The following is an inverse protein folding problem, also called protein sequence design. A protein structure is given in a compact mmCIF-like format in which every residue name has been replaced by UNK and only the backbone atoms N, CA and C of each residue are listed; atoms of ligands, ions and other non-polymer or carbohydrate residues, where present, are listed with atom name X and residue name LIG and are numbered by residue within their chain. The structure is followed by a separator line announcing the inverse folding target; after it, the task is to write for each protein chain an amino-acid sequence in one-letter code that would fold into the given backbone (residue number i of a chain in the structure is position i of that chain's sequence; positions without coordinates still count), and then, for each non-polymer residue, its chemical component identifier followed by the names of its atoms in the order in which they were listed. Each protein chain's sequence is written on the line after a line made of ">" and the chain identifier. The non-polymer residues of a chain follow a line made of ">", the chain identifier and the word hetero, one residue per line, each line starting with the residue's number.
data_IF_287325368959
#
_entry.id   IF_287325368959
#
_cell.length_a   1.000
_cell.length_b   1.000
_cell.length_c   1.000
_cell.angle_alpha   90.00
_cell.angle_beta   90.00
_cell.angle_gamma   90.00
#
_symmetry.space_group_name_H-M   'P 1'
#
loop_
_entity.id
_entity.type
_entity.pdbx_description
1 polymer ?
#
# COMPACT_ATOMS: atom_id res chain seq x y z
N UNK A 1 -51.84 -44.03 32.46
CA UNK A 1 -51.68 -44.88 34.17
C UNK A 1 -50.32 -43.71 34.62
N UNK A 2 -50.61 -42.46 35.28
CA UNK A 2 -50.98 -42.57 36.90
C UNK A 2 -49.56 -42.81 37.52
N UNK A 3 -49.21 -41.52 37.76
CA UNK A 3 -49.23 -40.62 39.36
C UNK A 3 -48.30 -41.41 39.89
N UNK A 4 -47.35 -40.61 40.57
CA UNK A 4 -47.60 -39.87 41.62
C UNK A 4 -46.47 -38.38 42.12
N UNK A 5 -47.41 -37.32 42.33
CA UNK A 5 -46.79 -35.73 42.28
C UNK A 5 -47.10 -35.41 44.32
N UNK A 6 -47.69 -34.74 44.76
CA UNK A 6 -46.61 -33.79 45.46
C UNK A 6 -46.47 -33.28 46.61
N UNK A 7 -46.20 -32.20 47.12
CA UNK A 7 -46.66 -31.38 48.19
C UNK A 7 -46.00 -29.93 47.90
N UNK A 8 -47.00 -28.42 47.64
CA UNK A 8 -48.13 -28.20 48.71
C UNK A 8 -47.67 -28.10 50.05
N UNK A 9 -47.61 -26.18 50.15
CA UNK A 9 -48.64 -24.89 50.19
C UNK A 9 -48.31 -24.43 50.88
N UNK A 10 -48.40 -22.70 50.81
CA UNK A 10 -49.06 -21.45 51.15
C UNK A 10 -48.81 -20.88 52.81
N UNK A 11 -48.49 -19.59 52.53
CA UNK A 11 -48.83 -18.66 53.03
C UNK A 11 -48.42 -17.39 53.52
N UNK A 12 -48.44 -16.19 52.81
CA UNK A 12 -49.41 -15.03 53.74
C UNK A 12 -49.39 -14.17 55.27
N UNK A 13 -48.50 -13.51 55.38
CA UNK A 13 -48.41 -12.20 56.94
C UNK A 13 -48.14 -10.92 56.11
N UNK A 14 -49.86 -10.30 56.10
CA UNK A 14 -49.95 -8.93 55.77
C UNK A 14 -49.66 -8.27 57.63
N UNK A 15 -48.89 -7.09 57.58
CA UNK A 15 -49.04 -6.33 58.71
C UNK A 15 -48.56 -5.12 58.19
N UNK A 16 -49.29 -4.15 57.72
CA UNK A 16 -49.85 -2.51 58.53
C UNK A 16 -48.50 -1.81 58.65
N UNK A 17 -49.14 -0.45 58.03
CA UNK A 17 -48.22 0.82 58.26
C UNK A 17 -48.48 1.55 59.29
N UNK A 18 -47.31 2.37 59.64
CA UNK A 18 -48.44 3.99 60.04
C UNK A 18 -48.26 5.15 58.62
N UNK A 19 -49.17 5.53 58.72
CA UNK A 19 -49.59 7.02 58.14
C UNK A 19 -49.35 8.27 58.65
N UNK A 20 -48.30 8.77 58.68
CA UNK A 20 -47.76 10.35 59.14
C UNK A 20 -48.07 11.53 57.78
N UNK A 21 -49.21 11.53 58.04
CA UNK A 21 -50.32 12.87 57.46
C UNK A 21 -49.52 14.32 57.21
N UNK A 22 -48.82 14.61 56.68
CA UNK A 22 -48.27 15.97 56.44
C UNK A 22 -48.12 16.43 55.06
N UNK A 23 -49.11 17.59 54.74
CA UNK A 23 -49.24 18.11 53.18
C UNK A 23 -47.36 19.18 53.11
N UNK A 24 -46.99 18.66 52.03
CA UNK A 24 -45.68 20.11 51.42
C UNK A 24 -46.19 20.40 49.95
N UNK A 25 -46.68 21.58 49.95
CA UNK A 25 -46.79 22.89 48.83
C UNK A 25 -46.44 22.15 47.61
N UNK A 26 -46.77 22.69 46.10
CA UNK A 26 -45.32 22.31 44.89
C UNK A 26 -44.76 23.77 44.56
N UNK A 27 -43.81 23.47 44.55
CA UNK A 27 -42.65 24.35 43.73
C UNK A 27 -41.93 23.81 42.53
N UNK A 28 -41.82 24.88 42.00
CA UNK A 28 -41.75 24.62 40.74
C UNK A 28 -40.74 24.31 39.89
N UNK A 29 -40.35 23.71 39.08
CA UNK A 29 -39.21 23.57 38.42
C UNK A 29 -39.45 23.51 36.44
N UNK A 30 -38.73 24.98 36.43
CA UNK A 30 -38.57 25.31 34.75
C UNK A 30 -36.94 24.54 34.26
N UNK A 31 -37.13 22.87 33.98
CA UNK A 31 -36.07 22.21 33.42
C UNK A 31 -36.03 22.42 31.86
N UNK A 32 -34.87 23.03 32.07
CA UNK A 32 -33.74 23.12 30.36
C UNK A 32 -33.78 21.98 29.45
N UNK A 33 -34.76 21.61 28.28
CA UNK A 33 -34.20 20.96 26.99
C UNK A 33 -33.00 20.93 26.71
N UNK A 34 -31.67 20.36 27.15
CA UNK A 34 -30.45 20.38 27.10
C UNK A 34 -30.40 19.21 26.25
N UNK A 35 -30.64 19.28 24.71
CA UNK A 35 -29.72 17.86 23.85
C UNK A 35 -28.39 17.88 24.22
N UNK A 36 -28.54 16.22 24.68
CA UNK A 36 -27.22 15.93 25.38
C UNK A 36 -26.67 15.79 23.58
N UNK A 37 -25.78 16.08 23.03
CA UNK A 37 -24.64 15.49 22.06
C UNK A 37 -23.85 14.04 22.50
N UNK A 38 -23.94 13.27 22.18
CA UNK A 38 -22.78 11.86 22.55
C UNK A 38 -21.98 12.03 21.54
N UNK A 39 -20.75 13.07 22.23
CA UNK A 39 -19.41 13.05 22.15
C UNK A 39 -18.89 12.04 22.20
N UNK A 40 -18.49 11.48 20.86
CA UNK A 40 -17.51 10.40 20.73
C UNK A 40 -16.01 10.99 21.40
N UNK A 41 -14.78 10.69 22.15
CA UNK A 41 -13.83 11.01 22.63
C UNK A 41 -13.19 10.35 21.37
N UNK A 42 -12.22 11.66 20.48
CA UNK A 42 -11.39 11.53 19.57
C UNK A 42 -9.92 10.88 20.40
N UNK A 43 -9.49 9.95 19.64
CA UNK A 43 -8.25 9.13 20.41
C UNK A 43 -7.14 10.15 20.20
N UNK A 44 -6.88 11.77 19.82
CA UNK A 44 -5.94 12.70 20.02
C UNK A 44 -7.05 13.93 19.87
N UNK A 45 -7.13 15.02 20.83
CA UNK A 45 -7.52 16.64 20.13
C UNK A 45 -7.02 17.38 19.07
N UNK A 46 -7.86 17.93 18.61
CA UNK A 46 -7.51 18.31 17.26
C UNK A 46 -6.78 19.53 17.65
N UNK A 47 -6.39 19.78 18.30
CA UNK A 47 -5.23 20.41 19.03
C UNK A 47 -3.58 20.25 18.41
N UNK A 48 -3.32 18.84 18.39
CA UNK A 48 -2.12 18.13 18.25
C UNK A 48 -2.05 17.33 17.28
N UNK A 49 -2.69 17.55 15.66
CA UNK A 49 -2.77 17.80 14.67
C UNK A 49 -1.44 18.39 14.13
N UNK A 50 -0.32 18.26 13.69
CA UNK A 50 0.90 19.24 13.10
C UNK A 50 1.00 19.02 11.64
N UNK A 51 0.83 19.85 11.05
CA UNK A 51 1.24 20.28 9.46
C UNK A 51 1.28 18.92 8.70
N UNK A 52 1.21 18.76 7.51
CA UNK A 52 1.79 17.57 6.61
C UNK A 52 2.62 18.22 6.57
N UNK A 53 4.09 17.17 6.44
CA UNK A 53 5.36 18.38 5.58
C UNK A 53 5.55 17.96 4.45
N UNK A 54 5.21 19.07 3.91
CA UNK A 54 5.28 18.70 2.11
C UNK A 54 6.68 19.51 1.53
N UNK A 55 7.32 18.57 0.79
CA UNK A 55 8.71 18.94 -0.01
C UNK A 55 8.49 19.57 -1.57
N UNK A 56 9.17 20.50 -1.90
CA UNK A 56 8.88 20.83 -3.17
C UNK A 56 10.49 20.43 -3.87
N UNK A 57 11.00 20.43 -4.78
CA UNK A 57 11.97 19.78 -5.83
C UNK A 57 12.14 20.62 -7.04
N UNK A 58 13.37 21.00 -7.59
CA UNK A 58 13.46 21.44 -8.42
C UNK A 58 14.83 22.21 -8.69
N UNK A 59 15.34 22.44 -10.15
CA UNK A 59 16.42 23.24 -9.88
C UNK A 59 16.04 25.07 -10.25
N UNK A 60 16.26 25.46 -9.06
CA UNK A 60 16.05 26.75 -8.78
C UNK A 60 16.79 27.84 -9.63
N UNK A 61 17.44 27.79 -10.03
CA UNK A 61 18.15 28.67 -10.85
C UNK A 61 18.00 28.72 -12.44
N UNK A 62 17.16 27.60 -12.48
CA UNK A 62 16.37 27.62 -14.20
C UNK A 62 15.71 28.49 -14.59
N UNK A 63 15.18 29.35 -15.54
CA UNK A 63 14.29 30.13 -16.15
C UNK A 63 13.57 29.66 -16.53
N UNK A 64 11.69 29.86 -16.36
CA UNK A 64 10.60 29.92 -16.74
C UNK A 64 9.84 31.14 -16.95
N UNK A 65 9.51 31.16 -17.87
CA UNK A 65 7.98 32.15 -18.05
C UNK A 65 7.27 32.11 -16.96
N UNK A 66 7.24 33.26 -16.07
CA UNK A 66 6.05 33.20 -14.81
C UNK A 66 6.17 34.96 -15.29
N UNK A 67 4.85 35.35 -14.76
CA UNK A 67 4.48 36.57 -14.66
C UNK A 67 4.66 37.67 -15.68
N UNK A 68 4.39 36.85 -16.89
CA UNK A 68 4.79 37.24 -18.49
C UNK A 68 6.32 37.60 -18.43
N UNK A 69 6.75 37.17 -17.71
CA UNK A 69 8.68 37.29 -17.60
C UNK A 69 9.39 36.42 -17.74
N UNK A 70 10.24 36.30 -18.40
CA UNK A 70 11.64 35.29 -17.71
C UNK A 70 12.21 35.43 -16.35
N UNK A 71 11.76 34.07 -15.50
CA UNK A 71 12.00 33.97 -13.61
C UNK A 71 12.70 33.20 -13.60
N UNK A 72 13.46 32.76 -12.69
CA UNK A 72 14.14 31.65 -11.88
C UNK A 72 12.72 30.81 -11.35
N UNK A 73 12.61 29.55 -11.34
CA UNK A 73 12.04 28.17 -10.65
C UNK A 73 12.09 28.72 -8.97
N UNK A 74 13.49 29.32 -8.50
CA UNK A 74 13.26 29.77 -7.39
C UNK A 74 12.22 30.84 -6.70
N UNK A 75 11.89 31.59 -7.64
CA UNK A 75 10.82 32.74 -7.42
C UNK A 75 9.76 31.85 -7.49
N UNK A 76 9.11 30.99 -8.26
CA UNK A 76 8.21 30.06 -8.44
C UNK A 76 7.97 29.47 -6.90
N UNK A 77 8.90 28.47 -6.61
CA UNK A 77 9.01 27.96 -5.30
C UNK A 77 8.78 28.80 -4.17
N UNK A 78 9.02 29.58 -3.83
CA UNK A 78 8.62 30.56 -2.67
C UNK A 78 7.18 30.99 -2.86
N UNK A 79 6.67 31.28 -4.31
CA UNK A 79 5.10 31.74 -3.89
C UNK A 79 4.68 30.61 -3.78
N UNK A 80 4.95 28.95 -4.37
CA UNK A 80 3.97 27.86 -3.85
C UNK A 80 4.46 27.59 -2.51
N UNK A 81 5.08 27.79 -2.10
CA UNK A 81 5.21 27.72 -0.49
C UNK A 81 4.45 28.07 0.17
N UNK A 82 4.21 29.88 0.12
CA UNK A 82 3.31 30.84 0.44
C UNK A 82 2.40 29.72 -0.04
N UNK A 83 1.92 29.87 -0.92
CA UNK A 83 0.37 29.49 -1.01
C UNK A 83 -0.02 28.50 -0.05
N UNK A 84 0.31 27.25 -0.65
CA UNK A 84 0.32 25.79 -0.01
C UNK A 84 0.44 25.97 1.64
N UNK A 85 1.16 26.88 2.14
CA UNK A 85 0.97 27.11 3.77
C UNK A 85 -0.41 27.80 4.02
N UNK A 86 -0.73 28.72 3.08
CA UNK A 86 -1.58 29.46 3.12
C UNK A 86 -3.23 28.47 3.08
N UNK A 87 -2.81 27.49 3.10
CA UNK A 87 -4.22 26.53 2.78
C UNK A 87 -4.49 26.13 4.33
N UNK A 88 -6.14 26.40 4.65
CA UNK A 88 -6.34 25.96 5.71
C UNK A 88 -7.83 25.55 5.49
N UNK A 89 -7.78 24.32 6.49
CA UNK A 89 -9.18 23.22 6.98
C UNK A 89 -9.50 23.75 8.38
N UNK A 90 -10.72 24.50 8.53
CA UNK A 90 -11.22 25.02 10.11
C UNK A 90 -10.29 25.61 10.49
N UNK A 91 -9.79 26.57 9.85
CA UNK A 91 -8.77 27.60 10.68
C UNK A 91 -7.00 27.03 10.77
N UNK A 92 -6.74 25.54 10.67
CA UNK A 92 -5.76 24.59 10.65
C UNK A 92 -4.67 24.69 9.51
N UNK A 93 -3.66 25.27 9.32
CA UNK A 93 -2.69 24.91 8.70
C UNK A 93 -2.30 23.36 7.97
N UNK A 94 -2.80 22.95 6.36
CA UNK A 94 -2.42 22.11 6.26
C UNK A 94 -1.16 21.49 5.63
N UNK A 95 -0.42 22.47 5.19
CA UNK A 95 0.76 21.85 5.06
C UNK A 95 2.07 22.47 5.18
N UNK A 96 3.14 22.15 6.03
CA UNK A 96 4.18 22.71 6.50
C UNK A 96 4.94 22.87 4.94
N UNK A 97 5.88 23.79 4.37
CA UNK A 97 6.30 23.86 2.96
C UNK A 97 7.84 23.87 3.20
N UNK A 98 8.87 22.64 3.18
CA UNK A 98 10.38 22.82 3.09
C UNK A 98 10.27 23.18 1.70
N UNK A 99 11.96 24.28 1.35
CA UNK A 99 12.70 23.81 0.10
C UNK A 99 13.70 24.78 0.25
N UNK A 100 15.04 24.53 -0.71
CA UNK A 100 15.92 24.55 -0.02
C UNK A 100 16.51 26.33 0.30
N UNK A 101 15.65 26.87 -0.34
CA UNK A 101 16.07 28.55 -0.35
C UNK A 101 15.83 28.98 1.11
N UNK A 102 15.30 28.14 2.25
CA UNK A 102 14.99 28.66 3.21
C UNK A 102 16.08 28.17 4.15
N UNK A 103 17.35 27.49 4.17
CA UNK A 103 18.14 27.05 4.62
C UNK A 103 19.43 28.87 4.45
N UNK A 104 19.67 29.48 5.52
CA UNK A 104 20.16 30.13 6.09
C UNK A 104 22.03 29.82 5.17
N UNK A 105 22.43 30.84 4.64
CA UNK A 105 24.28 30.25 3.91
C UNK A 105 24.80 30.15 5.06
N UNK A 106 24.63 29.13 5.94
CA UNK A 106 25.34 28.26 7.26
C UNK A 106 26.43 27.25 6.29
N UNK A 107 27.63 28.01 5.87
CA UNK A 107 28.78 27.15 5.46
C UNK A 107 28.44 25.54 5.94
N UNK A 108 28.25 24.97 4.97
CA UNK A 108 28.73 23.21 4.69
C UNK A 108 28.20 22.58 3.51
N UNK A 109 28.89 23.32 2.28
CA UNK A 109 28.35 22.26 1.20
C UNK A 109 28.30 20.76 1.15
N UNK A 110 29.05 19.95 1.87
CA UNK A 110 28.87 18.48 2.47
C UNK A 110 27.53 18.34 3.29
N UNK A 111 27.03 19.43 4.03
CA UNK A 111 26.09 18.87 5.07
C UNK A 111 24.46 18.68 4.22
N UNK A 112 24.53 19.54 2.65
CA UNK A 112 23.00 20.07 2.28
C UNK A 112 22.36 19.10 1.32
N UNK A 113 23.37 18.01 0.82
CA UNK A 113 23.51 17.05 0.40
C UNK A 113 22.46 16.34 0.93
N UNK A 114 22.87 15.49 2.13
CA UNK A 114 22.42 14.38 2.84
C UNK A 114 20.83 15.44 3.62
N UNK A 115 20.58 16.53 3.57
CA UNK A 115 19.46 17.33 4.86
C UNK A 115 18.76 16.93 3.15
N UNK A 116 19.08 17.51 1.63
CA UNK A 116 18.40 17.63 0.99
C UNK A 116 17.27 16.10 0.89
N UNK A 117 18.20 14.95 1.31
CA UNK A 117 17.72 13.61 1.14
C UNK A 117 17.13 13.04 1.99
N UNK A 118 17.12 13.69 3.38
CA UNK A 118 16.33 13.16 4.74
C UNK A 118 15.25 14.23 4.53
N UNK A 119 14.90 15.40 4.20
CA UNK A 119 13.89 16.02 4.02
C UNK A 119 12.84 15.42 2.81
N UNK A 120 13.26 15.06 1.64
CA UNK A 120 13.16 14.25 0.53
C UNK A 120 12.25 12.84 1.20
N UNK A 121 13.29 12.36 1.94
CA UNK A 121 12.51 10.69 2.53
C UNK A 121 11.72 11.20 3.55
N UNK A 122 11.56 12.22 4.37
CA UNK A 122 10.58 12.25 5.29
C UNK A 122 9.76 13.15 5.34
N UNK A 123 9.52 13.96 4.03
CA UNK A 123 8.06 14.59 4.26
C UNK A 123 6.98 14.03 3.48
N UNK A 124 6.03 13.97 4.00
CA UNK A 124 4.60 13.03 3.60
C UNK A 124 4.14 13.39 2.49
N UNK A 125 4.29 14.68 1.79
CA UNK A 125 4.09 14.74 0.12
C UNK A 125 5.42 15.56 -0.12
N UNK A 126 5.90 14.59 -1.70
CA UNK A 126 6.71 15.55 -2.77
C UNK A 126 5.82 16.16 -3.58
N UNK A 127 6.74 16.86 -4.04
CA UNK A 127 6.23 17.68 -5.30
C UNK A 127 7.20 17.70 -6.45
N UNK A 128 7.79 17.22 -7.51
CA UNK A 128 8.77 17.67 -8.24
C UNK A 128 8.74 18.78 -9.57
N UNK A 129 8.64 19.62 -9.37
CA UNK A 129 8.44 20.87 -10.30
C UNK A 129 10.04 20.54 -11.42
N UNK A 130 9.44 19.70 -12.75
CA UNK A 130 10.33 19.20 -13.17
C UNK A 130 10.35 19.87 -14.91
N UNK A 131 11.59 20.09 -15.01
CA UNK A 131 11.76 21.11 -16.26
C UNK A 131 13.05 19.90 -17.62
N UNK A 132 13.68 18.96 -16.88
CA UNK A 132 14.30 17.75 -17.53
C UNK A 132 15.92 18.48 -16.82
N UNK A 133 16.47 19.13 -15.93
CA UNK A 133 17.61 19.15 -15.27
C UNK A 133 17.73 18.71 -14.04
N UNK A 134 19.18 17.63 -13.72
CA UNK A 134 19.40 16.84 -12.92
C UNK A 134 19.43 17.20 -11.40
N UNK A 135 20.00 18.43 -11.39
CA UNK A 135 20.11 19.21 -10.07
C UNK A 135 21.81 19.78 -10.01
N UNK A 136 22.17 20.04 -9.17
CA UNK A 136 23.57 20.23 -9.00
C UNK A 136 24.18 18.69 -8.37
N UNK A 137 25.54 18.85 -8.53
CA UNK A 137 26.09 17.18 -8.63
C UNK A 137 27.02 16.77 -7.28
N UNK A 138 26.58 17.67 -6.39
CA UNK A 138 27.56 17.70 -4.57
C UNK A 138 29.22 18.03 -4.97
N UNK A 139 29.47 18.92 -6.10
CA UNK A 139 30.93 19.65 -6.56
C UNK A 139 30.63 20.31 -7.35
N UNK A 140 31.97 21.19 -7.81
CA UNK A 140 32.01 22.17 -8.28
C UNK A 140 33.01 21.17 -10.01
N UNK A 141 33.69 20.70 -9.31
CA UNK A 141 34.29 19.63 -10.71
C UNK A 141 33.31 18.89 -10.90
N UNK A 142 32.56 18.53 -12.02
CA UNK A 142 31.03 17.97 -12.43
C UNK A 142 31.77 16.13 -13.12
N UNK A 143 31.46 15.47 -12.26
CA UNK A 143 31.35 14.27 -12.49
C UNK A 143 30.45 13.63 -13.69
N UNK A 144 31.30 13.04 -14.91
CA UNK A 144 30.43 13.22 -15.66
C UNK A 144 29.28 11.84 -15.52
N UNK A 145 29.49 11.05 -15.15
CA UNK A 145 28.78 10.11 -14.67
C UNK A 145 27.99 10.47 -13.34
N UNK A 146 27.75 11.53 -12.48
CA UNK A 146 27.54 12.01 -11.50
C UNK A 146 25.85 12.01 -11.27
N UNK A 147 25.44 11.63 -10.01
CA UNK A 147 23.97 11.98 -9.72
C UNK A 147 23.69 13.50 -9.68
N UNK A 148 22.51 14.25 -10.39
CA UNK A 148 22.06 15.30 -9.65
C UNK A 148 21.08 15.33 -8.35
N UNK A 149 21.36 16.64 -7.43
CA UNK A 149 20.53 16.24 -6.26
C UNK A 149 19.09 16.24 -6.64
N UNK A 150 18.42 16.78 -7.51
CA UNK A 150 16.83 16.83 -8.11
C UNK A 150 16.59 15.69 -8.23
N UNK A 151 17.55 14.72 -9.23
CA UNK A 151 16.97 13.00 -9.05
C UNK A 151 17.22 12.57 -7.82
N UNK A 152 18.38 12.74 -6.96
CA UNK A 152 18.64 12.16 -5.69
C UNK A 152 17.20 12.06 -5.01
N UNK A 153 16.80 13.11 -4.63
CA UNK A 153 15.62 13.80 -4.09
C UNK A 153 14.15 13.49 -4.00
N UNK A 154 14.50 12.99 -5.93
CA UNK A 154 12.59 12.65 -6.10
C UNK A 154 13.55 10.60 -5.93
N UNK A 155 14.31 10.32 -6.31
CA UNK A 155 14.60 8.95 -5.95
C UNK A 155 14.16 8.66 -4.55
N UNK A 156 14.95 9.39 -3.89
CA UNK A 156 14.72 8.81 -2.13
C UNK A 156 13.46 9.27 -2.00
N UNK A 157 12.65 10.03 -2.11
CA UNK A 157 11.12 10.23 -1.87
C UNK A 157 10.33 9.29 -2.68
N UNK A 158 10.95 8.42 -3.33
CA UNK A 158 9.84 7.40 -4.43
C UNK A 158 9.88 6.14 -3.79
N UNK A 159 11.40 5.70 -3.68
CA UNK A 159 11.49 4.66 -3.04
C UNK A 159 11.23 4.49 -1.30
N UNK A 160 11.30 5.52 -0.70
CA UNK A 160 9.90 5.57 0.46
C UNK A 160 9.50 5.62 0.39
N UNK A 161 7.76 5.99 -0.22
CA UNK A 161 6.36 5.92 -0.74
C UNK A 161 6.14 6.42 -1.95
N UNK A 162 6.00 5.63 -3.06
CA UNK A 162 5.89 6.23 -4.47
C UNK A 162 4.79 6.95 -4.39
N UNK A 163 3.46 6.78 -3.26
CA UNK A 163 2.45 7.32 -3.20
C UNK A 163 2.49 8.70 -3.06
N UNK A 164 3.51 9.43 -2.55
CA UNK A 164 3.78 10.63 -1.75
C UNK A 164 4.18 11.56 -2.99
N UNK A 165 4.72 11.50 -4.34
CA UNK A 165 5.92 11.60 -4.84
C UNK A 165 4.06 11.98 -5.89
N UNK A 166 4.65 13.64 -6.08
CA UNK A 166 3.71 14.17 -7.60
C UNK A 166 4.62 15.07 -8.33
N UNK A 167 4.01 15.37 -9.82
CA UNK A 167 4.96 15.73 -10.57
C UNK A 167 4.06 17.21 -11.20
N UNK A 168 4.91 18.14 -11.49
CA UNK A 168 4.39 19.50 -12.36
C UNK A 168 5.43 19.32 -13.49
N UNK A 169 5.37 18.59 -14.45
CA UNK A 169 6.33 18.68 -15.52
C UNK A 169 6.21 19.45 -17.12
N UNK A 170 7.20 20.77 -16.61
CA UNK A 170 7.14 21.87 -17.78
C UNK A 170 7.01 20.97 -19.22
N UNK A 171 5.94 21.05 -19.77
CA UNK A 171 6.04 20.80 -21.46
C UNK A 171 7.19 20.93 -22.86
N UNK A 172 7.71 21.88 -22.37
CA UNK A 172 8.88 22.23 -22.57
C UNK A 172 10.36 22.00 -21.82
N UNK A 173 10.72 20.50 -22.22
CA UNK A 173 12.01 19.94 -21.32
C UNK A 173 12.98 21.03 -21.86
N UNK A 174 14.36 21.06 -21.06
CA UNK A 174 15.97 21.73 -21.16
C UNK A 174 16.54 20.35 -21.93
N UNK A 175 16.57 21.10 -23.21
CA UNK A 175 17.41 18.97 -23.76
C UNK A 175 18.61 18.95 -22.99
N UNK A 176 18.81 17.69 -22.58
CA UNK A 176 20.09 17.21 -22.23
C UNK A 176 21.37 16.91 -23.18
N UNK A 177 22.15 16.92 -22.94
CA UNK A 177 23.53 16.85 -23.62
C UNK A 177 23.50 14.46 -23.66
N UNK A 178 24.02 14.28 -24.62
CA UNK A 178 24.52 12.85 -24.26
C UNK A 178 25.33 12.33 -23.53
N UNK A 179 25.06 11.22 -22.52
CA UNK A 179 25.40 10.63 -21.44
C UNK A 179 25.39 11.75 -20.51
N UNK A 180 24.69 12.88 -20.24
CA UNK A 180 24.92 13.76 -19.10
C UNK A 180 23.80 13.16 -18.03
N UNK A 181 24.38 13.87 -17.05
CA UNK A 181 22.72 13.43 -15.72
C UNK A 181 21.46 14.06 -15.88
N UNK A 182 21.26 14.78 -16.86
CA UNK A 182 19.84 15.32 -17.20
C UNK A 182 19.33 14.57 -18.08
N UNK A 183 20.19 13.82 -19.00
CA UNK A 183 20.13 12.80 -19.71
C UNK A 183 19.60 11.22 -19.07
N UNK A 184 20.45 10.96 -18.18
CA UNK A 184 19.49 10.05 -17.27
C UNK A 184 18.60 10.18 -16.32
N UNK A 185 18.57 11.48 -16.01
CA UNK A 185 17.22 12.08 -15.08
C UNK A 185 15.79 11.77 -16.06
N UNK A 186 16.08 11.90 -16.98
CA UNK A 186 15.30 12.19 -18.09
C UNK A 186 14.65 11.19 -17.90
N UNK A 187 15.93 10.19 -18.70
CA UNK A 187 15.33 8.75 -18.96
C UNK A 187 14.67 7.73 -17.41
N UNK A 188 15.19 9.00 -16.30
CA UNK A 188 14.63 8.15 -15.25
C UNK A 188 13.05 8.58 -14.89
N UNK A 189 12.58 9.80 -15.48
CA UNK A 189 11.17 10.01 -14.86
C UNK A 189 10.22 9.37 -16.16
N UNK A 190 10.73 9.24 -17.10
CA UNK A 190 10.37 9.01 -18.50
C UNK A 190 9.90 7.39 -18.04
N UNK A 191 10.61 6.50 -17.51
CA UNK A 191 10.34 5.12 -16.93
C UNK A 191 9.41 5.01 -15.99
N UNK A 192 9.71 5.95 -14.49
CA UNK A 192 8.55 5.72 -13.25
C UNK A 192 7.56 6.29 -13.61
N UNK A 193 7.11 6.75 -14.93
CA UNK A 193 5.72 7.47 -15.17
C UNK A 193 4.80 8.48 -13.74
N UNK A 194 6.21 9.37 -13.20
CA UNK A 194 5.09 9.87 -12.52
C UNK A 194 4.14 10.89 -12.26
N UNK A 195 3.22 10.13 -11.19
CA UNK A 195 1.90 10.63 -11.83
C UNK A 195 1.92 12.88 -11.16
N UNK A 196 1.34 13.34 -12.40
CA UNK A 196 1.90 14.25 -12.12
C UNK A 196 0.35 15.66 -13.80
N UNK A 197 0.35 16.65 -13.09
CA UNK A 197 -0.18 17.81 -14.49
C UNK A 197 1.40 18.15 -15.43
N UNK A 198 1.09 18.18 -16.81
CA UNK A 198 1.66 19.16 -17.79
C UNK A 198 1.21 20.45 -18.06
N UNK A 199 2.27 21.19 -17.60
CA UNK A 199 2.43 22.86 -17.72
C UNK A 199 3.35 23.57 -18.78
N UNK A 200 3.01 24.63 -19.01
CA UNK A 200 3.60 25.56 -19.79
C UNK A 200 4.24 26.68 -19.51
N UNK A 201 3.15 27.12 -18.75
CA UNK A 201 4.11 28.63 -17.43
C UNK A 201 4.05 28.05 -16.00
N UNK A 202 4.38 29.26 -15.26
CA UNK A 202 4.68 29.20 -14.00
C UNK A 202 3.37 29.33 -13.46
N UNK A 203 2.19 30.36 -14.13
CA UNK A 203 1.03 30.46 -13.48
C UNK A 203 0.17 28.68 -13.52
N UNK A 204 0.39 28.37 -14.31
CA UNK A 204 0.12 27.21 -14.58
C UNK A 204 0.21 25.73 -13.85
N UNK A 205 1.62 26.28 -13.78
CA UNK A 205 2.58 25.32 -12.45
C UNK A 205 1.86 25.34 -10.86
N UNK A 206 1.68 26.95 -10.94
CA UNK A 206 0.69 27.42 -9.51
C UNK A 206 -0.35 27.24 -9.30
N UNK A 207 -1.20 27.08 -10.37
CA UNK A 207 -2.63 26.48 -10.41
C UNK A 207 -2.64 25.15 -10.25
N UNK A 208 -2.09 24.14 -10.30
CA UNK A 208 -2.12 22.41 -10.84
C UNK A 208 -1.50 22.49 -9.26
N UNK A 209 -0.56 22.84 -8.75
CA UNK A 209 0.31 22.30 -7.21
C UNK A 209 -0.76 22.50 -6.18
N UNK A 210 -1.85 23.57 -6.20
CA UNK A 210 -2.95 23.11 -5.25
C UNK A 210 -3.76 22.71 -5.31
N UNK A 211 -3.85 22.58 -6.67
CA UNK A 211 -4.96 21.16 -7.44
C UNK A 211 -4.78 20.22 -6.81
N UNK A 212 -2.91 19.53 -6.84
CA UNK A 212 -2.23 18.60 -6.35
C UNK A 212 -2.72 17.88 -5.03
N UNK A 213 -2.12 19.60 -4.53
CA UNK A 213 -2.30 19.36 -3.18
C UNK A 213 -3.17 19.09 -2.33
N UNK A 214 -4.37 19.58 -2.78
CA UNK A 214 -5.54 19.33 -2.65
C UNK A 214 -6.18 17.88 -2.63
N UNK A 215 -5.48 17.31 -3.94
CA UNK A 215 -5.93 16.12 -4.51
C UNK A 215 -5.05 14.85 -3.34
N UNK A 216 -3.86 14.93 -3.11
CA UNK A 216 -3.19 14.42 -2.40
C UNK A 216 -3.42 14.17 -0.87
N UNK A 217 -4.04 15.34 -0.43
CA UNK A 217 -4.65 14.96 1.01
C UNK A 217 -6.12 14.42 1.04
N UNK A 218 -7.14 14.47 -0.04
CA UNK A 218 -8.29 13.48 -0.32
C UNK A 218 -7.57 12.00 -0.63
N UNK A 219 -6.37 11.64 -0.85
CA UNK A 219 -5.58 10.44 -1.70
C UNK A 219 -4.89 10.28 -0.45
N UNK A 220 -4.34 10.73 0.20
CA UNK A 220 -4.19 10.10 1.52
C UNK A 220 -4.97 10.17 2.74
N UNK A 221 -6.29 10.68 2.93
CA UNK A 221 -7.21 10.43 3.94
C UNK A 221 -7.83 9.20 3.67
N UNK A 222 -8.01 8.68 1.84
CA UNK A 222 -8.65 7.76 1.60
C UNK A 222 -8.06 6.88 1.41
N UNK A 223 -6.89 6.71 1.36
CA UNK A 223 -6.01 5.58 1.45
C UNK A 223 -5.52 5.06 2.67
N UNK A 224 -5.89 6.48 3.91
CA UNK A 224 -6.03 6.28 5.43
C UNK A 224 -6.94 5.63 5.87
N UNK A 225 -8.50 5.64 5.06
CA UNK A 225 -9.11 5.27 5.04
C UNK A 225 -9.24 3.91 5.22
N UNK A 226 -8.67 3.43 3.82
CA UNK A 226 -8.53 2.04 3.29
C UNK A 226 -7.53 1.40 4.79
N UNK A 227 -6.56 1.69 4.94
CA UNK A 227 -5.54 1.64 5.88
C UNK A 227 -5.97 1.16 7.39
N UNK A 228 -6.87 2.02 7.88
CA UNK A 228 -7.70 2.35 8.99
C UNK A 228 -8.61 0.84 8.90
N UNK A 229 -9.19 0.82 7.65
CA UNK A 229 -10.04 -0.39 7.67
C UNK A 229 -10.22 -1.73 8.63
N UNK A 230 -8.41 -1.22 9.64
CA UNK A 230 -8.71 -2.08 10.90
C UNK A 230 -9.96 -1.92 11.58
N UNK A 231 -11.20 -0.84 11.61
CA UNK A 231 -12.42 -1.05 11.61
C UNK A 231 -13.58 -2.18 11.51
N UNK A 232 -13.01 -3.27 11.10
CA UNK A 232 -14.14 -4.20 11.06
C UNK A 232 -13.44 -5.66 11.60
N UNK A 233 -12.49 -5.97 12.12
CA UNK A 233 -12.40 -6.93 12.82
C UNK A 233 -12.22 -7.54 13.95
N UNK A 234 -13.13 -6.80 14.92
CA UNK A 234 -14.10 -7.30 15.67
C UNK A 234 -15.21 -7.85 15.58
N UNK A 235 -15.81 -7.66 14.65
CA UNK A 235 -16.88 -8.32 14.18
C UNK A 235 -17.03 -8.92 12.68
N UNK A 236 -18.07 -9.57 12.33
CA UNK A 236 -18.52 -10.66 10.93
C UNK A 236 -17.56 -11.28 10.59
N UNK A 237 -17.06 -11.84 9.57
CA UNK A 237 -16.16 -12.54 8.89
C UNK A 237 -15.24 -12.57 9.48
N UNK A 238 -14.58 -11.58 9.75
CA UNK A 238 -13.21 -11.55 9.63
C UNK A 238 -12.69 -12.01 11.29
N UNK A 239 -13.71 -11.54 12.18
CA UNK A 239 -14.25 -12.40 13.85
C UNK A 239 -13.98 -13.84 13.59
N UNK A 240 -15.06 -14.50 12.95
CA UNK A 240 -15.11 -15.87 12.60
C UNK A 240 -14.07 -16.20 12.19
N UNK A 241 -13.25 -15.94 11.16
CA UNK A 241 -11.77 -16.36 11.10
C UNK A 241 -11.25 -16.72 12.12
N UNK A 242 -11.35 -15.83 12.87
CA UNK A 242 -9.88 -15.52 13.95
C UNK A 242 -10.78 -16.52 15.26
N UNK A 243 -11.65 -16.92 15.11
CA UNK A 243 -12.11 -18.04 16.39
C UNK A 243 -11.47 -19.45 15.69
N UNK A 244 -11.37 -19.72 14.34
CA UNK A 244 -10.85 -21.02 13.63
C UNK A 244 -9.66 -21.30 14.22
N UNK A 245 -9.31 -22.57 14.42
CA UNK A 245 -8.14 -23.42 14.11
C UNK A 245 -7.57 -22.69 12.81
N UNK A 246 -5.94 -23.29 13.01
CA UNK A 246 -5.37 -23.09 11.89
C UNK A 246 -5.45 -24.10 10.48
N UNK A 247 -5.93 -25.35 10.94
CA UNK A 247 -6.07 -26.08 9.43
C UNK A 247 -7.68 -25.19 8.76
N UNK A 248 -8.51 -25.26 9.90
CA UNK A 248 -9.83 -25.17 8.89
C UNK A 248 -9.60 -23.10 8.30
N UNK A 249 -8.99 -22.44 9.21
CA UNK A 249 -8.48 -21.18 8.59
C UNK A 249 -7.80 -21.02 7.10
N UNK A 250 -6.75 -21.76 6.85
CA UNK A 250 -5.87 -22.13 5.74
C UNK A 250 -6.94 -22.59 4.65
N UNK A 251 -7.76 -24.25 5.26
CA UNK A 251 -8.46 -24.40 4.02
C UNK A 251 -9.53 -22.90 3.38
N UNK A 252 -10.47 -22.46 4.38
CA UNK A 252 -11.19 -21.27 3.78
C UNK A 252 -10.52 -20.19 2.58
N UNK A 253 -9.29 -20.33 3.70
CA UNK A 253 -8.39 -18.79 3.11
C UNK A 253 -7.75 -19.14 1.34
N UNK A 254 -7.42 -20.59 1.83
CA UNK A 254 -7.11 -21.46 0.43
C UNK A 254 -8.34 -21.33 -0.69
N UNK A 255 -9.84 -21.69 -0.10
CA UNK A 255 -10.37 -21.78 -1.04
C UNK A 255 -11.44 -20.80 -1.38
N UNK A 256 -10.81 -19.73 -0.91
CA UNK A 256 -11.77 -18.30 -1.62
C UNK A 256 -10.28 -17.94 -2.45
N UNK A 257 -9.10 -18.04 -2.62
CA UNK A 257 -8.22 -17.41 -3.81
C UNK A 257 -8.44 -18.86 -4.57
N UNK A 258 -8.62 -19.95 -4.54
CA UNK A 258 -9.22 -21.02 -5.79
C UNK A 258 -10.33 -20.24 -6.59
N UNK A 259 -11.43 -20.25 -5.31
CA UNK A 259 -12.56 -19.86 -5.69
C UNK A 259 -12.75 -18.29 -6.99
N UNK A 260 -11.35 -17.79 -6.56
CA UNK A 260 -11.37 -15.99 -7.51
C UNK A 260 -10.95 -16.81 -8.52
N UNK A 261 -9.42 -17.23 -8.62
CA UNK A 261 -9.37 -17.97 -9.85
C UNK A 261 -9.93 -18.54 -10.73
N UNK A 262 -10.64 -19.28 -9.98
CA UNK A 262 -11.66 -20.76 -11.29
C UNK A 262 -12.59 -19.68 -12.00
N UNK A 263 -13.60 -18.89 -11.18
CA UNK A 263 -13.97 -17.43 -11.58
C UNK A 263 -13.80 -17.24 -12.66
N UNK A 264 -12.57 -16.49 -12.75
CA UNK A 264 -11.65 -15.67 -13.65
C UNK A 264 -11.15 -16.81 -14.58
N UNK A 265 -10.83 -17.74 -14.49
CA UNK A 265 -10.76 -19.26 -15.97
C UNK A 265 -12.03 -19.61 -16.36
N UNK A 266 -13.62 -19.12 -15.78
CA UNK A 266 -14.40 -19.03 -16.70
C UNK A 266 -15.08 -20.97 -16.63
N UNK A 267 -13.93 -21.33 -15.69
CA UNK A 267 -14.14 -22.72 -16.32
C UNK A 267 -13.89 -23.87 -16.91
N UNK A 268 -12.76 -23.01 -17.85
CA UNK A 268 -11.97 -23.39 -18.64
C UNK A 268 -10.65 -24.66 -18.94
N UNK A 269 -10.18 -24.80 -17.06
CA UNK A 269 -9.34 -26.04 -17.79
C UNK A 269 -10.09 -27.17 -16.21
N UNK A 270 -9.96 -28.42 -16.40
CA UNK A 270 -10.72 -29.38 -15.40
C UNK A 270 -9.07 -29.27 -14.41
N UNK A 271 -9.77 -29.15 -13.06
CA UNK A 271 -8.84 -28.75 -12.05
C UNK A 271 -8.49 -30.06 -11.20
N UNK A 272 -7.19 -30.46 -11.09
CA UNK A 272 -6.62 -32.00 -10.72
C UNK A 272 -6.58 -31.81 -9.53
N UNK A 273 -7.00 -31.14 -8.44
CA UNK A 273 -6.90 -31.06 -7.29
C UNK A 273 -7.87 -29.65 -6.17
N UNK A 274 -8.53 -30.01 -5.55
CA UNK A 274 -9.13 -28.72 -4.64
C UNK A 274 -8.02 -27.07 -4.58
N UNK A 275 -7.16 -27.13 -4.47
CA UNK A 275 -6.34 -26.31 -4.07
C UNK A 275 -5.60 -25.58 -5.33
N UNK A 276 -5.85 -26.20 -7.17
CA UNK A 276 -5.50 -25.72 -8.27
C UNK A 276 -6.27 -25.15 -8.77
N UNK A 277 -5.43 -23.94 -9.16
CA UNK A 277 -6.77 -23.38 -10.44
C UNK A 277 -5.99 -23.11 -11.33
N UNK A 278 -6.46 -23.07 -12.74
CA UNK A 278 -5.57 -22.50 -14.23
C UNK A 278 -6.20 -21.41 -14.51
N UNK A 279 -5.69 -19.96 -15.13
CA UNK A 279 -5.79 -18.87 -15.47
C UNK A 279 -4.93 -18.76 -17.71
N UNK A 280 -5.51 -18.05 -18.05
CA UNK A 280 -4.74 -17.69 -18.87
C UNK A 280 -3.66 -16.34 -18.69
N UNK A 281 -2.87 -16.13 -18.64
CA UNK A 281 -2.09 -14.90 -18.69
C UNK A 281 -1.15 -14.97 -19.74
N UNK A 282 -1.52 -13.96 -20.94
CA UNK A 282 -0.39 -13.66 -22.35
C UNK A 282 -0.34 -14.62 -22.84
N UNK A 283 -1.54 -15.26 -22.92
CA UNK A 283 -2.00 -16.43 -23.87
C UNK A 283 -1.14 -17.82 -23.61
N UNK A 284 -0.77 -18.37 -22.57
CA UNK A 284 -0.61 -18.89 -21.98
C UNK A 284 -1.30 -19.55 -20.67
N UNK A 285 -1.73 -20.66 -20.36
CA UNK A 285 -2.53 -21.23 -19.42
C UNK A 285 -1.22 -21.40 -18.12
N UNK A 286 -1.62 -20.63 -16.87
CA UNK A 286 -0.97 -20.78 -16.00
C UNK A 286 -1.41 -21.37 -14.70
N UNK A 287 -1.15 -22.60 -14.02
CA UNK A 287 -1.41 -23.55 -13.00
C UNK A 287 -1.12 -22.54 -11.35
N UNK A 288 -1.82 -22.14 -10.92
CA UNK A 288 -1.39 -22.26 -9.58
C UNK A 288 -1.96 -22.80 -8.86
N UNK A 289 -0.61 -23.42 -7.55
CA UNK A 289 -0.82 -23.90 -6.94
C UNK A 289 -1.32 -23.15 -5.18
N UNK A 290 -2.19 -22.77 -4.65
CA UNK A 290 -3.21 -21.83 -3.72
C UNK A 290 -2.47 -23.03 -2.37
N UNK A 291 -2.30 -21.84 -1.03
CA UNK A 291 -2.01 -22.30 -0.15
C UNK A 291 -2.67 -21.20 0.11
N UNK A 292 -2.36 -21.53 1.97
CA UNK A 292 -2.71 -19.84 2.78
C UNK A 292 -1.55 -20.58 4.18
N UNK A 293 -1.25 -19.45 4.77
CA UNK A 293 -0.36 -19.44 6.18
C UNK A 293 -1.39 -18.48 6.86
N UNK A 294 -2.18 -19.08 7.83
CA UNK A 294 -3.25 -19.17 8.58
C UNK A 294 -2.90 -17.86 9.81
N UNK A 295 -1.46 -17.50 10.07
CA UNK A 295 -1.48 -16.49 11.25
C UNK A 295 -0.28 -15.69 10.60
N UNK A 296 0.79 -15.51 11.54
CA UNK A 296 1.77 -14.22 11.49
C UNK A 296 2.70 -15.43 10.92
N UNK A 297 3.64 -15.37 9.83
CA UNK A 297 4.60 -15.79 9.34
C UNK A 297 5.72 -15.52 9.84
N UNK A 298 5.69 -15.26 11.13
CA UNK A 298 6.65 -16.00 12.47
C UNK A 298 6.41 -16.52 13.27
N UNK A 299 4.99 -17.19 13.28
CA UNK A 299 4.19 -18.48 14.09
C UNK A 299 4.75 -19.61 13.44
N UNK A 300 5.35 -20.65 13.73
CA UNK A 300 5.69 -21.22 13.26
C UNK A 300 5.27 -22.51 12.59
N UNK A 301 4.13 -23.21 13.97
CA UNK A 301 3.34 -24.08 13.40
C UNK A 301 2.35 -23.78 12.47
N UNK A 302 2.13 -22.40 11.92
CA UNK A 302 1.05 -21.72 11.06
C UNK A 302 2.04 -22.15 9.40
N UNK A 303 3.43 -21.74 9.54
CA UNK A 303 4.31 -21.67 8.62
C UNK A 303 4.62 -23.24 7.81
N UNK A 304 4.78 -23.88 8.66
CA UNK A 304 5.13 -25.30 8.76
C UNK A 304 3.99 -25.98 7.86
N UNK A 305 2.67 -25.48 7.89
CA UNK A 305 1.44 -25.77 7.24
C UNK A 305 1.49 -26.05 5.87
N UNK A 306 2.24 -25.03 5.51
CA UNK A 306 2.58 -24.61 4.35
C UNK A 306 3.97 -25.57 3.64
N UNK A 307 5.14 -25.35 4.64
CA UNK A 307 6.59 -25.64 4.73
C UNK A 307 6.89 -25.08 2.98
N UNK A 308 7.69 -25.40 2.35
CA UNK A 308 8.68 -25.33 1.13
C UNK A 308 7.91 -25.76 -0.04
N UNK A 309 6.35 -25.38 -0.54
CA UNK A 309 5.34 -25.94 -1.49
C UNK A 309 6.34 -26.36 -2.59
N UNK A 310 7.22 -25.94 -3.31
CA UNK A 310 8.02 -26.53 -4.32
C UNK A 310 8.44 -27.41 -4.52
N UNK A 311 8.90 -28.32 -3.52
CA UNK A 311 9.31 -29.29 -3.26
C UNK A 311 8.44 -30.67 -3.59
N UNK A 312 7.05 -30.16 -3.70
CA UNK A 312 6.08 -31.05 -4.49
C UNK A 312 5.64 -30.92 -5.82
N UNK A 313 6.38 -30.29 -6.41
CA UNK A 313 5.23 -29.65 -7.89
C UNK A 313 5.66 -30.91 -9.10
N UNK A 314 6.70 -31.82 -8.63
CA UNK A 314 6.50 -32.97 -9.55
C UNK A 314 4.91 -33.56 -9.61
N UNK A 315 4.86 -33.76 -8.39
CA UNK A 315 3.65 -34.48 -7.83
C UNK A 315 2.02 -33.82 -7.97
N UNK A 316 2.00 -32.29 -7.88
CA UNK A 316 1.08 -31.35 -8.01
C UNK A 316 0.93 -31.22 -9.86
N UNK A 317 2.19 -31.37 -10.99
CA UNK A 317 2.04 -31.57 -12.02
C UNK A 317 1.86 -32.45 -13.11
N UNK A 318 1.56 -33.85 -12.30
CA UNK A 318 1.61 -35.09 -13.13
C UNK A 318 0.28 -35.30 -13.23
N UNK A 319 -0.80 -34.31 -12.75
CA UNK A 319 -1.93 -34.60 -13.00
C UNK A 319 -2.66 -33.39 -13.95
N UNK A 320 -1.76 -32.81 -14.22
CA UNK A 320 -2.54 -31.56 -14.88
C UNK A 320 -2.26 -31.74 -16.44
N UNK A 321 -3.37 -31.10 -17.73
CA UNK A 321 -2.90 -30.48 -18.79
C UNK A 321 -1.77 -30.56 -19.06
N UNK A 322 -1.12 -31.03 -20.50
CA UNK A 322 -0.22 -30.67 -20.91
C UNK A 322 0.04 -29.00 -21.07
N UNK A 323 -1.23 -28.68 -21.57
CA UNK A 323 -1.42 -26.73 -22.08
C UNK A 323 -0.93 -26.16 -20.51
N UNK A 324 -0.61 -26.95 -19.65
CA UNK A 324 -0.93 -25.89 -18.57
C UNK A 324 0.50 -25.82 -17.57
N UNK A 325 0.97 -24.62 -17.68
CA UNK A 325 2.22 -24.75 -17.29
C UNK A 325 2.54 -24.39 -15.93
N UNK A 326 3.49 -23.87 -15.37
CA UNK A 326 3.68 -23.80 -13.74
C UNK A 326 4.46 -24.86 -12.76
N UNK A 327 4.39 -25.21 -11.82
CA UNK A 327 3.72 -24.32 -10.82
C UNK A 327 3.74 -22.32 -10.47
N UNK A 328 3.10 -21.81 -10.27
CA UNK A 328 3.27 -20.42 -9.44
C UNK A 328 2.91 -21.17 -7.98
N UNK A 329 2.90 -20.41 -6.94
CA UNK A 329 2.26 -20.75 -5.63
C UNK A 329 1.67 -19.16 -5.28
N UNK A 330 0.39 -19.37 -4.99
CA UNK A 330 -0.24 -18.22 -4.26
C UNK A 330 -0.85 -18.29 -2.95
N UNK A 331 0.11 -17.86 -1.98
CA UNK A 331 0.09 -18.29 -0.44
C UNK A 331 -0.86 -17.07 0.21
N UNK A 332 -1.95 -17.21 0.70
CA UNK A 332 -2.45 -16.24 1.67
C UNK A 332 -1.83 -15.69 2.58
N UNK A 333 -1.47 -15.00 3.21
CA UNK A 333 -0.92 -14.86 4.25
C UNK A 333 -2.24 -13.62 5.46
N UNK A 334 -2.49 -14.03 6.56
CA UNK A 334 -3.53 -14.39 7.37
C UNK A 334 -2.88 -12.64 7.80
N UNK A 335 -1.94 -12.11 7.98
CA UNK A 335 -0.95 -10.88 8.11
C UNK A 335 0.04 -10.32 7.42
N UNK A 336 0.35 -9.45 7.60
CA UNK A 336 1.50 -9.16 6.79
C UNK A 336 2.84 -9.78 6.19
N UNK A 337 3.14 -9.81 5.48
CA UNK A 337 4.80 -10.43 4.98
C UNK A 337 5.75 -9.49 4.61
N UNK A 338 7.14 -9.83 5.38
CA UNK A 338 8.14 -8.93 4.76
C UNK A 338 8.62 -9.81 3.99
N UNK A 339 9.90 -9.24 2.89
CA UNK A 339 10.97 -10.08 2.31
C UNK A 339 11.26 -10.55 2.57
N UNK A 340 12.40 -10.05 3.75
CA UNK A 340 12.64 -11.41 4.50
C UNK A 340 11.88 -12.70 5.12
N UNK A 341 10.87 -12.50 5.05
CA UNK A 341 9.94 -13.21 5.73
C UNK A 341 9.70 -14.46 4.42
N UNK A 342 9.62 -13.84 2.73
CA UNK A 342 9.56 -14.26 1.93
C UNK A 342 10.47 -15.08 1.41
N UNK A 343 11.62 -14.66 1.40
CA UNK A 343 12.84 -15.14 1.00
C UNK A 343 13.52 -16.45 1.80
N UNK A 344 12.82 -16.16 2.97
CA UNK A 344 13.18 -17.79 4.02
C UNK A 344 12.08 -18.44 3.36
N UNK A 345 11.39 -18.55 3.50
CA UNK A 345 10.09 -19.49 2.90
C UNK A 345 10.74 -20.09 1.47
N UNK A 346 11.05 -19.48 0.28
CA UNK A 346 11.58 -19.49 -0.46
C UNK A 346 13.22 -20.74 -0.75
N UNK A 347 13.50 -19.88 0.59
CA UNK A 347 14.94 -20.85 0.98
C UNK A 347 16.33 -20.75 0.03
N UNK A 348 16.15 -19.48 -1.03
CA UNK A 348 16.99 -18.85 -1.93
C UNK A 348 17.34 -17.72 -1.57
N UNK A 349 18.24 -17.37 -1.09
CA UNK A 349 18.86 -15.82 -1.19
C UNK A 349 18.81 -14.76 -2.61
N UNK A 350 19.67 -15.49 -3.45
CA UNK A 350 19.51 -14.82 -4.46
C UNK A 350 17.91 -14.94 -5.68
N UNK A 351 16.93 -14.21 -5.09
CA UNK A 351 15.78 -14.31 -5.66
C UNK A 351 15.39 -12.33 -6.64
N UNK A 352 14.06 -12.55 -6.93
CA UNK A 352 13.59 -11.62 -7.44
C UNK A 352 12.39 -11.35 -6.56
N UNK A 353 12.22 -10.26 -5.97
CA UNK A 353 11.47 -10.25 -4.73
C UNK A 353 11.00 -8.28 -5.00
N UNK A 354 9.61 -8.36 -5.06
CA UNK A 354 8.64 -7.71 -5.29
C UNK A 354 7.94 -7.63 -4.01
N UNK A 355 7.78 -6.61 -3.40
CA UNK A 355 6.86 -5.76 -2.40
C UNK A 355 6.25 -4.74 -2.87
N UNK A 356 4.64 -5.07 -2.85
CA UNK A 356 3.46 -4.33 -3.49
C UNK A 356 2.50 -4.16 -2.88
N UNK A 357 1.86 -3.45 -3.29
CA UNK A 357 -0.16 -3.63 -1.92
C UNK A 357 -0.78 -4.71 -2.03
N UNK A 358 -0.28 -6.09 -2.81
CA UNK A 358 -0.87 -7.29 -2.77
C UNK A 358 -0.28 -7.69 -1.47
N UNK A 359 1.16 -7.39 -1.50
CA UNK A 359 2.03 -8.16 -0.43
C UNK A 359 3.34 -8.92 -0.86
N UNK A 360 4.13 -9.74 -0.81
CA UNK A 360 5.48 -9.48 -1.33
C UNK A 360 5.53 -10.91 -2.82
N UNK A 361 5.51 -10.46 -4.04
CA UNK A 361 6.50 -11.73 -4.68
C UNK A 361 7.61 -11.92 -4.70
N UNK A 362 8.63 -13.39 -4.64
CA UNK A 362 9.25 -13.77 -5.17
C UNK A 362 9.67 -14.56 -5.92
N UNK A 363 10.58 -14.73 -6.73
CA UNK A 363 11.36 -15.79 -7.71
C UNK A 363 12.75 -15.82 -7.72
N UNK A 364 12.86 -17.12 -7.99
CA UNK A 364 14.15 -17.72 -8.38
C UNK A 364 14.77 -17.84 -9.93
N UNK A 365 15.78 -17.74 -10.12
CA UNK A 365 16.06 -17.63 -11.71
C UNK A 365 16.97 -19.14 -12.27
N UNK A 366 17.09 -19.79 -10.97
CA UNK A 366 18.03 -21.15 -11.30
C UNK A 366 16.93 -22.47 -11.18
N UNK A 367 16.37 -21.91 -10.18
CA UNK A 367 15.02 -23.17 -10.11
C UNK A 367 13.57 -23.01 -10.41
N UNK A 368 13.93 -21.79 -11.40
CA UNK A 368 12.49 -20.90 -11.57
C UNK A 368 11.29 -21.40 -10.92
N UNK A 369 11.70 -20.94 -9.46
CA UNK A 369 10.44 -21.32 -8.72
C UNK A 369 9.65 -20.15 -8.42
N UNK A 370 8.45 -19.83 -8.19
CA UNK A 370 7.63 -18.45 -8.08
C UNK A 370 6.65 -18.43 -7.11
N UNK A 371 6.88 -17.96 -6.14
CA UNK A 371 5.74 -17.50 -4.89
C UNK A 371 5.33 -16.37 -4.36
N UNK A 372 3.69 -15.94 -4.64
CA UNK A 372 3.06 -14.87 -4.40
C UNK A 372 2.67 -14.76 -3.09
N UNK A 373 3.15 -14.43 -1.84
CA UNK A 373 2.29 -14.01 -0.93
C UNK A 373 1.66 -13.01 -1.20
N UNK A 374 0.46 -13.22 -0.64
CA UNK A 374 -1.03 -12.07 -0.53
C UNK A 374 -1.15 -11.99 1.02
N UNK A 375 -0.34 -10.11 1.50
CA UNK A 375 -0.92 -9.93 2.25
C UNK A 375 -2.34 -9.84 2.72
N UNK A 376 -2.31 -9.62 4.70
CA UNK A 376 -3.54 -9.48 5.12
C UNK A 376 -5.04 -10.00 4.53
N UNK A 377 -4.65 -11.48 4.32
CA UNK A 377 -5.97 -11.70 4.14
C UNK A 377 -7.23 -12.19 5.23
N UNK A 378 -7.94 -11.55 6.06
CA UNK A 378 -8.59 -11.80 6.90
C UNK A 378 -9.73 -12.19 6.85
N UNK A 379 -10.47 -12.06 5.75
CA UNK A 379 -11.89 -12.44 5.32
C UNK A 379 -12.09 -12.74 3.69
N UNK A 380 -13.34 -12.81 3.38
CA UNK A 380 -12.95 -13.51 1.97
C UNK A 380 -12.87 -11.71 1.44
N UNK A 381 -13.44 -10.85 1.19
CA UNK A 381 -13.01 -9.85 0.75
C UNK A 381 -11.77 -9.14 0.77
N UNK A 382 -11.35 -9.06 1.97
CA UNK A 382 -9.45 -8.64 1.73
C UNK A 382 -8.65 -9.49 0.90
N UNK A 383 -9.10 -10.69 1.18
CA UNK A 383 -8.38 -12.01 0.39
C UNK A 383 -8.79 -11.91 -1.15
N UNK A 384 -9.67 -11.61 -1.33
CA UNK A 384 -10.10 -11.50 -2.92
C UNK A 384 -9.46 -9.95 -3.74
N UNK A 385 -9.63 -9.07 -2.72
CA UNK A 385 -9.04 -7.54 -3.04
C UNK A 385 -7.42 -8.09 -3.10
N UNK A 386 -7.03 -8.58 -2.51
CA UNK A 386 -5.86 -8.09 -2.69
C UNK A 386 -5.24 -9.66 -3.86
N UNK A 387 -5.35 -10.29 -3.54
CA UNK A 387 -5.43 -11.40 -4.99
C UNK A 387 -5.52 -10.98 -6.16
N UNK A 388 -6.80 -9.92 -6.43
CA UNK A 388 -7.00 -9.67 -7.82
C UNK A 388 -5.99 -8.17 -8.13
N UNK A 389 -5.31 -7.34 -6.93
CA UNK A 389 -4.69 -6.45 -6.62
C UNK A 389 -3.42 -7.23 -7.54
N UNK A 390 -2.33 -8.58 -7.07
CA UNK A 390 -1.69 -9.48 -7.51
C UNK A 390 -1.71 -9.12 -9.05
N UNK A 391 -2.95 -9.76 -9.58
CA UNK A 391 -2.65 -10.14 -10.72
C UNK A 391 -3.20 -8.75 -11.67
N UNK A 392 -3.62 -8.00 -11.63
CA UNK A 392 -3.44 -6.18 -12.15
C UNK A 392 -2.13 -6.26 -11.89
N UNK A 393 -1.34 -5.83 -10.95
CA UNK A 393 -0.28 -5.48 -11.07
C UNK A 393 0.73 -6.44 -12.22
N UNK A 394 1.11 -7.73 -12.22
CA UNK A 394 1.06 -8.76 -13.32
C UNK A 394 1.21 -8.01 -15.07
N UNK A 395 0.03 -7.22 -14.69
CA UNK A 395 -0.27 -7.13 -16.30
C UNK A 395 -0.04 -5.26 -16.52
N UNK A 396 0.31 -4.81 -15.31
CA UNK A 396 0.09 -3.00 -15.43
C UNK A 396 1.67 -3.46 -15.42
N UNK A 397 2.57 -3.56 -14.76
CA UNK A 397 4.22 -3.61 -14.56
C UNK A 397 4.58 -4.65 -16.09
N UNK A 398 4.06 -5.34 -16.48
CA UNK A 398 4.87 -5.76 -17.69
C UNK A 398 5.25 -6.94 -16.72
N UNK A 399 5.40 -7.65 -15.63
CA UNK A 399 6.08 -8.89 -15.41
C UNK A 399 5.20 -9.81 -15.51
N UNK A 400 4.00 -10.32 -16.25
CA UNK A 400 3.07 -11.00 -16.71
C UNK A 400 4.58 -11.96 -17.39
N UNK A 401 5.51 -11.42 -18.51
CA UNK A 401 6.18 -11.84 -19.35
C UNK A 401 7.18 -13.09 -19.09
N UNK A 402 7.69 -12.26 -17.81
CA UNK A 402 8.46 -13.33 -16.85
C UNK A 402 8.20 -14.27 -16.06
N UNK A 403 6.59 -13.97 -15.77
CA UNK A 403 5.93 -15.33 -14.71
C UNK A 403 5.65 -16.56 -15.55
N UNK A 404 5.30 -15.57 -17.28
CA UNK A 404 5.13 -16.95 -18.27
C UNK A 404 6.35 -17.63 -18.33
N UNK A 405 7.28 -16.98 -18.73
CA UNK A 405 8.50 -17.83 -19.16
C UNK A 405 9.17 -18.69 -18.09
N UNK A 406 9.38 -17.96 -16.72
CA UNK A 406 9.71 -18.85 -15.62
C UNK A 406 8.97 -20.14 -15.19
N UNK A 407 7.30 -19.55 -15.43
CA UNK A 407 6.30 -21.10 -15.53
C UNK A 407 6.51 -22.14 -16.55
N UNK A 408 7.22 -22.51 -18.22
CA UNK A 408 6.95 -23.31 -18.67
C UNK A 408 8.04 -23.95 -18.33
N UNK A 409 9.32 -22.86 -17.75
CA UNK A 409 10.58 -23.65 -17.22
C UNK A 409 10.28 -24.19 -16.10
N UNK A 410 9.42 -24.07 -15.22
CA UNK A 410 9.10 -24.96 -14.09
C UNK A 410 8.77 -25.99 -14.32
N UNK A 411 7.82 -26.03 -15.15
CA UNK A 411 7.02 -27.16 -15.95
C UNK A 411 7.61 -28.23 -16.42
N UNK A 412 8.99 -27.98 -17.52
CA UNK A 412 10.24 -28.89 -17.66
C UNK A 412 10.64 -29.15 -16.64
N UNK A 413 11.21 -28.49 -15.26
CA UNK A 413 11.99 -29.47 -14.71
C UNK A 413 11.31 -30.30 -13.69
N UNK A 414 10.09 -30.19 -13.69
CA UNK A 414 8.79 -30.84 -12.97
C UNK A 414 8.74 -32.02 -13.82
N UNK A 415 8.40 -32.27 -14.49
CA UNK A 415 8.43 -33.17 -15.64
C UNK A 415 9.58 -33.99 -15.81
N UNK A 416 10.53 -33.73 -15.09
CA UNK A 416 12.06 -33.82 -15.64
C UNK A 416 12.14 -34.71 -14.77
N UNK A 417 11.99 -34.21 -13.41
CA UNK A 417 11.86 -34.79 -11.95
C UNK A 417 11.45 -35.99 -12.28
N UNK A 418 10.18 -36.17 -12.72
CA UNK A 418 9.15 -37.40 -12.48
C UNK A 418 9.71 -38.52 -13.21
N UNK A 419 10.27 -38.42 -13.88
CA UNK A 419 11.00 -39.51 -15.24
C UNK A 419 12.40 -40.45 -14.73
N UNK A 420 12.78 -39.01 -13.76
CA UNK A 420 13.91 -39.98 -13.03
C UNK A 420 13.58 -40.96 -11.75
#
# INVERSE_FOLDING_TARGET
>A
MLESDPGWLTSAARRNLPIDDRPIAPEKHAGLLASRSIAFPMKKPLSDTEPLSLMISSRCNDAIEYQNKSQSLAVLRRELKSRLEGIKIGGIQVFRVWIHEDESNTSALLNNWESCLEKARNADVFIMLYNGRAGWLGTDSPVRDGLGICHAEVAAAFDKAPGKVRSIQFRALIPAAPDSPDESFQQFVSRQKFPGAQVATGEEALQRAEELAAATVLSLAREGVGVNSSGSFYAGEALEWSRMNFHKRRDEMTKVIVKLLRKRAGGAFKQPSGNVAAIEIRGANIGFVCDSIPASMSTAAARELVGQPFLNDYQHTEKWDAAIQGPVHLIACQKSVSENQAIRQLGFPDAVVVSGPFGVYVADEVQKIQMAFIANCRDETTTRGNAQAFLNWLNDHGEAKHLVRRAKSRRSISDYIRRV
#
